data_IF_823138475134
#
_entry.id   IF_823138475134
#
_cell.length_a   1.000
_cell.length_b   1.000
_cell.length_c   1.000
_cell.angle_alpha   90.00
_cell.angle_beta   90.00
_cell.angle_gamma   90.00
#
_symmetry.space_group_name_H-M   'P 1'
#
loop_
_entity.id
_entity.type
_entity.pdbx_description
1 polymer ?
#
# COMPACT_ATOMS: atom_id res chain seq x y z
N UNK A 1 21.53 -7.07 6.07
CA UNK A 1 20.64 -5.87 6.07
C UNK A 1 19.57 -6.83 5.51
N UNK A 2 18.90 -6.87 6.38
CA UNK A 2 17.41 -8.11 5.94
C UNK A 2 16.53 -7.11 5.24
N UNK A 3 15.71 -7.33 4.70
CA UNK A 3 14.63 -6.46 3.58
C UNK A 3 13.70 -7.31 3.65
N UNK A 4 12.40 -6.43 3.84
CA UNK A 4 11.23 -6.95 3.37
C UNK A 4 10.77 -7.79 2.30
N UNK A 5 12.31 -7.92 0.78
CA UNK A 5 12.00 -8.63 -0.03
C UNK A 5 12.75 -10.19 0.28
N UNK A 6 13.83 -10.00 1.65
CA UNK A 6 14.34 -11.05 2.19
C UNK A 6 13.48 -11.95 3.00
N UNK A 7 12.23 -11.12 3.96
CA UNK A 7 11.38 -11.66 4.37
C UNK A 7 10.66 -12.66 3.74
N UNK A 8 10.00 -12.11 2.05
CA UNK A 8 9.71 -12.18 1.13
C UNK A 8 9.86 -13.89 0.45
N UNK A 9 11.60 -14.04 0.62
CA UNK A 9 12.47 -15.02 0.26
C UNK A 9 12.68 -16.27 1.29
N UNK A 10 12.15 -16.11 2.61
CA UNK A 10 11.88 -16.98 3.62
C UNK A 10 11.33 -17.73 3.30
N UNK A 11 9.87 -17.57 2.77
CA UNK A 11 8.54 -18.14 3.09
C UNK A 11 8.85 -19.64 1.70
N UNK A 12 8.99 -20.64 2.21
CA UNK A 12 8.73 -21.93 0.95
C UNK A 12 7.27 -21.25 0.14
N UNK A 13 7.69 -21.45 -1.11
CA UNK A 13 6.72 -20.96 -2.15
C UNK A 13 5.25 -21.63 -2.12
N UNK A 14 4.46 -20.61 -2.35
CA UNK A 14 3.00 -21.05 -2.54
C UNK A 14 2.89 -21.83 -3.16
N UNK A 15 2.27 -23.23 -3.52
CA UNK A 15 1.79 -23.96 -4.23
C UNK A 15 0.89 -23.41 -4.86
N UNK A 16 1.22 -23.38 -6.23
CA UNK A 16 0.39 -22.60 -7.75
C UNK A 16 -0.48 -24.06 -8.39
N UNK A 17 -1.47 -24.40 -7.69
CA UNK A 17 -2.43 -24.60 -8.23
C UNK A 17 -3.60 -24.26 -8.46
N UNK A 18 -4.22 -24.00 -9.27
CA UNK A 18 -5.04 -23.85 -9.99
C UNK A 18 -5.16 -22.97 -11.10
N UNK A 19 -5.29 -23.09 -12.42
CA UNK A 19 -5.56 -22.31 -13.75
C UNK A 19 -7.54 -22.50 -13.70
N UNK A 20 -8.14 -21.31 -14.06
CA UNK A 20 -8.87 -21.02 -15.42
C UNK A 20 -9.41 -20.20 -14.83
N UNK A 21 -10.46 -19.42 -16.07
CA UNK A 21 -10.07 -18.91 -17.29
C UNK A 21 -10.72 -17.31 -17.11
N UNK A 22 -9.93 -15.99 -17.93
CA UNK A 22 -10.71 -15.15 -18.77
C UNK A 22 -12.08 -14.71 -18.53
N UNK A 23 -12.23 -13.25 -18.10
CA UNK A 23 -12.88 -12.08 -19.09
C UNK A 23 -12.77 -11.29 -19.09
N UNK A 24 -12.51 -10.10 -20.41
CA UNK A 24 -12.69 -8.86 -20.72
C UNK A 24 -13.71 -8.27 -20.76
N UNK A 25 -14.01 -7.62 -19.72
CA UNK A 25 -15.17 -5.81 -19.57
C UNK A 25 -14.68 -4.70 -19.82
N UNK A 26 -14.35 -4.22 -20.84
CA UNK A 26 -14.56 -2.78 -21.43
C UNK A 26 -15.45 -1.88 -20.90
N UNK A 27 -15.46 -0.88 -20.11
CA UNK A 27 -16.11 0.47 -20.45
C UNK A 27 -15.35 2.02 -19.59
N UNK A 28 -14.88 2.70 -20.45
CA UNK A 28 -15.16 4.01 -20.43
C UNK A 28 -15.52 4.78 -19.01
N UNK A 29 -15.36 5.54 -18.06
CA UNK A 29 -15.27 7.24 -18.57
C UNK A 29 -14.66 8.22 -17.49
N UNK A 30 -13.74 9.06 -17.17
CA UNK A 30 -14.03 10.56 -16.67
C UNK A 30 -13.61 10.01 -14.92
N UNK A 31 -12.43 10.91 -15.11
CA UNK A 31 -12.05 11.81 -13.82
C UNK A 31 -12.92 13.43 -13.63
N UNK A 32 -12.84 13.93 -12.63
CA UNK A 32 -11.84 14.75 -11.73
C UNK A 32 -12.35 14.80 -10.39
N UNK A 33 -11.01 15.00 -9.75
CA UNK A 33 -11.05 15.91 -8.32
C UNK A 33 -11.74 16.29 -7.24
N UNK A 34 -10.42 16.51 -6.32
CA UNK A 34 -10.53 17.26 -4.71
C UNK A 34 -10.99 16.04 -3.06
N UNK A 35 -9.34 16.60 -2.53
CA UNK A 35 -9.66 15.45 -1.37
C UNK A 35 -10.41 16.27 -0.30
N UNK A 36 -11.16 14.87 0.37
CA UNK A 36 -11.92 15.67 1.73
C UNK A 36 -11.75 14.86 2.93
N UNK A 37 -10.97 15.27 4.02
CA UNK A 37 -10.63 14.91 5.33
C UNK A 37 -12.78 15.19 5.81
N UNK A 38 -12.98 13.87 6.63
CA UNK A 38 -13.69 13.79 7.92
C UNK A 38 -14.06 13.14 8.65
N UNK A 39 -13.60 12.97 9.88
CA UNK A 39 -13.89 11.79 11.13
C UNK A 39 -15.21 11.61 10.77
N UNK A 40 -15.51 10.46 11.29
CA UNK A 40 -16.71 9.41 12.07
C UNK A 40 -17.22 8.61 11.75
N UNK A 41 -17.28 8.07 12.88
CA UNK A 41 -17.42 6.32 13.30
C UNK A 41 -18.93 5.79 12.28
N UNK A 42 -18.50 4.90 11.15
CA UNK A 42 -19.31 4.19 10.31
C UNK A 42 -18.32 3.02 9.58
N UNK A 43 -18.55 1.67 9.78
CA UNK A 43 -17.86 0.57 9.17
C UNK A 43 -18.16 0.64 7.45
N UNK A 44 -17.29 1.38 7.34
CA UNK A 44 -16.62 1.52 5.31
C UNK A 44 -15.85 2.25 5.43
N UNK A 45 -14.69 0.98 5.02
CA UNK A 45 -13.58 0.80 4.88
C UNK A 45 -12.74 1.73 4.03
N UNK A 46 -12.76 3.18 3.95
CA UNK A 46 -12.77 3.91 2.94
C UNK A 46 -11.06 4.49 3.55
N UNK A 47 -10.18 3.38 2.59
CA UNK A 47 -8.86 3.86 2.88
C UNK A 47 -8.81 5.23 2.28
N UNK A 48 -7.44 6.16 2.33
CA UNK A 48 -7.50 7.19 1.47
C UNK A 48 -5.94 7.22 1.34
N UNK A 49 -5.43 7.97 0.05
CA UNK A 49 -3.76 7.80 -0.33
C UNK A 49 -3.40 8.40 0.62
N UNK A 50 -1.94 8.76 0.92
CA UNK A 50 -0.94 8.84 2.15
C UNK A 50 -1.20 8.52 3.43
N UNK A 51 -2.56 7.53 3.72
CA UNK A 51 -2.91 7.24 5.18
C UNK A 51 -1.93 6.10 5.63
N UNK A 52 -1.42 5.92 6.85
CA UNK A 52 -0.65 4.79 7.19
C UNK A 52 -1.78 3.93 7.53
N UNK A 53 -1.11 2.48 7.38
CA UNK A 53 -2.32 1.40 7.96
C UNK A 53 -1.18 0.15 8.65
N UNK A 54 -1.44 -0.70 9.10
CA UNK A 54 -0.66 -2.16 9.08
C UNK A 54 -1.49 -3.24 8.18
N UNK A 55 -0.86 -3.30 7.05
CA UNK A 55 -0.98 -4.68 6.07
C UNK A 55 -0.76 -6.30 6.42
N UNK A 56 -1.82 -6.60 6.91
CA UNK A 56 -1.14 -8.65 6.96
C UNK A 56 -0.97 -9.02 5.10
N UNK A 57 -0.14 -9.96 4.92
CA UNK A 57 0.24 -10.95 3.74
C UNK A 57 0.23 -11.84 4.80
N UNK A 58 -0.66 -13.50 4.18
CA UNK A 58 -0.63 -14.40 4.77
C UNK A 58 0.40 -15.17 5.26
N UNK A 59 1.52 -15.41 4.81
CA UNK A 59 2.67 -15.85 5.95
C UNK A 59 3.71 -14.62 6.33
N UNK A 60 3.17 -13.25 6.33
CA UNK A 60 3.73 -12.57 7.33
C UNK A 60 3.12 -11.43 8.31
N UNK A 61 3.79 -11.24 9.46
CA UNK A 61 3.44 -10.15 10.49
C UNK A 61 2.40 -9.52 9.51
N UNK A 62 1.84 -8.55 10.94
CA UNK A 62 1.32 -7.26 9.81
C UNK A 62 2.55 -6.23 10.15
N UNK A 63 2.66 -5.48 8.99
CA UNK A 63 3.57 -4.85 8.57
C UNK A 63 3.17 -3.22 8.11
N UNK A 64 3.74 -2.40 8.47
CA UNK A 64 3.63 -1.08 8.54
C UNK A 64 3.25 -0.70 6.98
N UNK A 65 2.35 0.03 6.45
CA UNK A 65 2.36 0.54 4.77
C UNK A 65 1.51 1.51 4.45
N UNK A 66 1.99 2.61 3.64
CA UNK A 66 1.14 3.70 3.42
C UNK A 66 0.31 2.97 1.89
N UNK A 67 -0.98 3.91 2.15
CA UNK A 67 -2.04 3.26 0.92
C UNK A 67 -1.61 4.50 -0.27
N UNK A 68 -1.65 3.88 -1.38
CA UNK A 68 -0.39 4.45 -2.39
C UNK A 68 -1.60 3.79 -3.85
N UNK A 69 -1.41 4.66 -4.85
CA UNK A 69 -2.34 4.05 -6.30
C UNK A 69 -0.98 3.07 -6.68
N UNK A 70 -1.75 1.98 -7.35
CA UNK A 70 -1.22 1.62 -8.46
C UNK A 70 -0.88 2.47 -9.37
N UNK A 71 0.63 2.20 -9.84
CA UNK A 71 1.39 2.96 -10.95
C UNK A 71 0.50 2.81 -12.23
N UNK A 72 -0.07 0.86 -12.75
CA UNK A 72 -0.04 0.73 -13.96
C UNK A 72 -1.79 1.19 -13.74
N UNK A 73 -2.40 1.07 -12.86
CA UNK A 73 -4.09 1.58 -12.29
C UNK A 73 -4.25 2.78 -12.22
N UNK A 74 -3.50 3.34 -11.52
CA UNK A 74 -3.90 4.81 -11.08
C UNK A 74 -4.94 4.54 -9.72
N UNK A 75 -5.57 3.44 -9.58
CA UNK A 75 -6.51 2.91 -8.22
C UNK A 75 -5.59 2.70 -6.92
N UNK A 76 -6.34 2.78 -6.13
CA UNK A 76 -5.87 2.59 -4.38
C UNK A 76 -6.99 1.42 -4.06
N UNK A 77 -8.07 1.44 -4.60
CA UNK A 77 -8.84 0.22 -3.97
C UNK A 77 -9.75 -0.75 -5.60
N UNK A 78 -9.39 -1.68 -5.19
CA UNK A 78 -9.80 -2.58 -6.82
C UNK A 78 -11.27 -3.26 -5.93
N UNK A 79 -12.51 -3.38 -6.38
CA UNK A 79 -13.38 -4.11 -6.06
C UNK A 79 -13.54 -3.98 -4.85
N UNK A 80 -13.45 -2.94 -3.58
CA UNK A 80 -13.75 -2.83 -2.47
C UNK A 80 -13.58 -3.65 -1.53
N UNK A 81 -12.61 -4.69 -2.50
CA UNK A 81 -12.27 -6.02 -1.28
C UNK A 81 -10.83 -5.94 -1.06
N UNK A 82 -10.19 -4.93 -2.05
CA UNK A 82 -8.35 -4.76 -1.97
C UNK A 82 -8.38 -3.50 -1.82
N UNK A 83 -7.23 -2.94 -1.31
CA UNK A 83 -6.64 -1.88 -1.03
C UNK A 83 -5.13 -1.67 -1.16
N UNK A 84 -4.57 -0.99 -2.39
CA UNK A 84 -3.05 -0.58 -2.55
C UNK A 84 -2.18 -0.01 -1.94
N UNK A 85 -1.53 -0.85 -1.04
CA UNK A 85 -0.82 -0.43 -0.15
C UNK A 85 1.01 -0.32 -0.35
N UNK A 86 1.99 0.37 -0.28
CA UNK A 86 3.75 0.24 -0.13
C UNK A 86 3.99 0.16 1.19
N UNK A 87 4.84 -1.16 1.12
CA UNK A 87 5.02 -0.95 2.67
C UNK A 87 6.56 -0.45 3.05
N UNK A 88 6.61 0.28 4.42
CA UNK A 88 8.14 0.35 4.62
C UNK A 88 8.78 -0.19 4.87
N UNK A 89 10.18 -0.01 4.62
CA UNK A 89 11.23 -0.58 4.66
C UNK A 89 12.15 -0.34 3.18
N UNK A 90 13.07 -1.04 2.93
CA UNK A 90 13.99 -1.22 1.93
C UNK A 90 14.00 -2.04 1.44
N UNK A 91 14.38 -2.88 0.14
CA UNK A 91 13.67 -2.22 -0.89
C UNK A 91 12.16 -1.49 -0.32
N UNK A 92 11.32 -0.71 -0.91
CA UNK A 92 10.17 -0.19 -1.50
C UNK A 92 9.20 -1.43 -1.54
N UNK A 93 8.24 -2.01 -1.64
CA UNK A 93 7.35 -2.91 -1.93
C UNK A 93 5.98 -2.60 -2.26
N UNK A 94 5.07 -3.10 -2.74
CA UNK A 94 3.75 -2.63 -3.16
C UNK A 94 2.90 -3.99 -3.56
N UNK A 95 1.78 -4.10 -2.39
CA UNK A 95 0.75 -5.15 -3.34
C UNK A 95 -0.46 -4.80 -2.84
N UNK A 96 -1.58 -5.14 -3.29
CA UNK A 96 -2.80 -5.11 -3.55
C UNK A 96 -3.25 -6.27 -2.05
N UNK A 97 -3.85 -5.78 -0.75
CA UNK A 97 -3.70 -6.45 0.04
C UNK A 97 -5.62 -6.22 0.26
N UNK A 98 -5.87 -7.52 1.06
CA UNK A 98 -7.29 -7.63 1.27
C UNK A 98 -8.03 -6.43 2.42
N UNK A 99 -9.03 -5.52 2.18
CA UNK A 99 -9.09 -4.76 3.30
C UNK A 99 -9.52 -5.33 4.60
N UNK A 100 -9.82 -6.96 4.68
CA UNK A 100 -10.20 -7.65 6.12
C UNK A 100 -8.48 -7.58 6.72
N UNK A 101 -7.33 -7.58 5.80
CA UNK A 101 -6.00 -7.87 6.61
C UNK A 101 -5.27 -6.34 6.84
N UNK A 102 -6.49 -5.25 6.86
CA UNK A 102 -5.79 -4.38 6.90
C UNK A 102 -6.42 -3.85 7.99
N UNK A 103 -5.21 -3.04 9.26
CA UNK A 103 -6.09 -2.13 10.13
C UNK A 103 -5.41 -1.02 10.42
N UNK A 104 -5.95 -0.13 11.18
CA UNK A 104 -5.29 1.30 11.40
C UNK A 104 -3.92 1.30 11.88
N UNK A 105 -3.17 2.38 11.53
CA UNK A 105 -1.98 2.71 12.17
C UNK A 105 -1.95 2.54 13.87
N UNK A 106 -2.88 3.46 14.56
CA UNK A 106 -2.80 3.21 15.84
C UNK A 106 -3.81 2.41 16.94
N UNK A 107 -3.91 1.05 15.90
CA UNK A 107 -4.02 0.07 16.76
C UNK A 107 -3.18 -1.49 17.00
N UNK A 108 -2.22 -1.36 16.44
CA UNK A 108 -0.64 -2.23 16.62
C UNK A 108 0.47 -1.48 16.57
N UNK A 109 1.44 -2.53 17.18
CA UNK A 109 2.84 -1.97 17.31
C UNK A 109 3.42 -2.98 17.15
N UNK A 110 4.86 -2.38 16.58
CA UNK A 110 5.82 -3.52 15.95
C UNK A 110 5.99 -4.31 16.73
N UNK A 111 6.63 -5.91 16.14
CA UNK A 111 6.75 -6.27 16.63
C UNK A 111 8.39 -6.44 17.22
N UNK A 112 9.01 -7.57 17.88
CA UNK A 112 10.69 -7.12 17.98
C UNK A 112 11.24 -7.74 17.30
N UNK A 113 11.08 -7.87 15.91
CA UNK A 113 11.94 -7.87 14.78
C UNK A 113 12.75 -5.96 14.13
N UNK A 114 13.85 -6.47 14.08
CA UNK A 114 14.80 -5.55 13.65
C UNK A 114 13.95 -4.57 12.59
N UNK A 115 13.98 -4.69 11.52
CA UNK A 115 13.14 -4.68 9.72
C UNK A 115 12.01 -3.93 10.61
N UNK A 116 11.14 -4.36 11.49
CA UNK A 116 9.46 -4.08 11.68
C UNK A 116 9.95 -2.72 12.75
N UNK A 117 10.97 -2.71 13.39
CA UNK A 117 11.12 -1.60 14.13
C UNK A 117 11.60 -0.65 13.36
N UNK A 118 12.63 -0.44 12.13
CA UNK A 118 13.04 0.31 10.89
C UNK A 118 11.90 1.16 10.25
N UNK A 119 11.27 -0.05 9.66
CA UNK A 119 9.85 0.35 9.09
C UNK A 119 8.91 0.62 10.09
N UNK A 120 8.50 0.66 11.05
CA UNK A 120 7.64 1.26 11.78
C UNK A 120 7.99 2.82 12.33
N UNK A 121 9.58 2.92 12.67
CA UNK A 121 10.16 4.65 12.70
C UNK A 121 9.81 4.80 11.27
N UNK A 122 10.00 4.53 10.39
CA UNK A 122 10.01 5.46 9.13
C UNK A 122 8.44 5.76 8.63
N UNK A 123 7.40 5.02 9.24
CA UNK A 123 6.26 4.98 8.83
C UNK A 123 5.91 6.31 10.16
N UNK A 124 6.38 6.64 11.42
CA UNK A 124 6.17 7.49 12.11
C UNK A 124 6.97 8.63 11.72
N UNK A 125 7.79 8.65 10.68
CA UNK A 125 8.63 9.57 10.39
C UNK A 125 7.28 10.33 9.27
N UNK A 126 6.69 9.62 8.71
CA UNK A 126 5.82 9.65 7.71
C UNK A 126 4.70 10.37 8.33
N UNK A 127 4.00 10.02 9.44
CA UNK A 127 2.96 10.58 9.94
C UNK A 127 3.34 11.87 10.54
N UNK A 128 4.42 12.47 10.75
CA UNK A 128 4.59 13.84 11.57
C UNK A 128 5.02 14.76 10.49
N UNK A 129 4.77 14.11 8.63
CA UNK A 129 4.73 15.09 7.79
C UNK A 129 3.35 15.65 7.35
N UNK A 130 2.92 16.62 6.43
CA UNK A 130 1.74 16.62 5.67
C UNK A 130 1.28 15.47 4.76
N UNK A 131 0.50 15.60 4.45
CA UNK A 131 -0.34 14.31 3.44
C UNK A 131 0.46 14.47 2.11
N UNK A 132 0.35 15.75 1.83
CA UNK A 132 1.37 15.81 0.35
C UNK A 132 2.53 15.41 0.24
N UNK A 133 3.12 16.53 0.97
CA UNK A 133 4.74 16.00 1.57
C UNK A 133 5.10 14.73 2.05
N UNK A 134 4.29 13.87 2.50
CA UNK A 134 4.23 12.26 2.97
C UNK A 134 4.40 12.26 1.53
N UNK A 135 3.42 11.62 1.00
CA UNK A 135 2.85 11.23 -0.52
C UNK A 135 4.35 11.68 -1.14
N UNK A 136 5.04 12.69 -1.61
CA UNK A 136 5.82 13.37 -2.24
C UNK A 136 7.12 12.30 -2.23
N UNK A 137 7.76 12.33 -0.75
CA UNK A 137 8.78 11.63 0.06
C UNK A 137 8.57 9.94 -0.48
N UNK A 138 7.66 9.74 -0.04
CA UNK A 138 7.47 8.00 0.72
C UNK A 138 6.89 7.29 -1.13
N UNK A 139 6.27 7.66 -1.45
CA UNK A 139 5.72 7.30 -2.93
C UNK A 139 6.41 7.00 -3.93
N UNK A 140 6.84 5.50 -3.77
CA UNK A 140 7.97 5.49 -4.73
C UNK A 140 7.51 5.31 -6.38
N UNK A 141 6.19 4.65 -6.38
CA UNK A 141 5.24 4.44 -7.40
C UNK A 141 4.67 5.62 -8.26
N UNK A 142 5.31 7.09 -8.49
CA UNK A 142 5.35 7.82 -9.82
C UNK A 142 4.85 6.96 -10.52
N UNK A 143 3.66 7.63 -11.17
CA UNK A 143 3.39 6.70 -12.57
C UNK A 143 4.75 7.27 -13.85
N UNK A 144 5.73 6.69 -14.21
CA UNK A 144 6.15 7.46 -14.91
C UNK A 144 5.66 8.84 -16.15
N UNK A 145 5.61 9.72 -15.67
CA UNK A 145 5.83 10.66 -16.81
C UNK A 145 6.50 11.19 -17.66
N UNK A 146 7.02 10.32 -18.68
CA UNK A 146 7.80 10.09 -19.45
C UNK A 146 7.41 11.27 -20.55
N UNK A 147 7.68 12.67 -20.40
CA UNK A 147 7.41 13.44 -20.86
C UNK A 147 8.97 14.81 -20.43
N UNK A 148 9.66 14.34 -20.79
CA UNK A 148 10.53 15.81 -20.97
C UNK A 148 10.90 15.32 -22.78
N UNK A 149 10.26 15.35 -23.87
CA UNK A 149 10.63 15.63 -25.40
C UNK A 149 10.45 17.69 -25.40
N UNK A 150 11.83 18.16 -24.67
CA UNK A 150 11.91 19.31 -25.47
C UNK A 150 13.15 19.58 -25.72
N UNK A 151 14.17 20.18 -25.64
CA UNK A 151 14.15 20.33 -27.31
C UNK A 151 15.47 20.63 -27.57
#
# INVERSE_FOLDING_TARGET
MATLFSYFKKSPAPNKNNIVPTKKSKVEDKNPGTPLTTNNNNNNNTFLVGELVWAKLDTYPFWPALVCKDPATNKHLKNYLEVHVQFFGEPPTHDWVKISNVKQFDELQPSNEEDLKIAFKQAEAALKLTLPERIDSYYVCKASDSDEDTK
#
